data_IF_680498640481
#
_entry.id   IF_680498640481
#
_cell.length_a   1.000
_cell.length_b   1.000
_cell.length_c   1.000
_cell.angle_alpha   90.00
_cell.angle_beta   90.00
_cell.angle_gamma   90.00
#
_symmetry.space_group_name_H-M   'P 1'
#
loop_
_entity.id
_entity.type
_entity.pdbx_description
1 polymer ?
#
# COMPACT_ATOMS: atom_id res chain seq x y z
N UNK A 1 -5.61 -11.53 -2.00
CA UNK A 1 -3.87 -11.20 -2.06
C UNK A 1 -3.98 -10.63 -0.61
N UNK A 2 -3.02 -11.42 0.13
CA UNK A 2 -2.41 -11.09 1.51
C UNK A 2 -1.13 -10.61 1.69
N UNK A 3 -0.71 -9.78 1.96
CA UNK A 3 0.68 -9.48 2.21
C UNK A 3 0.64 -9.02 3.56
N UNK A 4 1.88 -9.72 4.55
CA UNK A 4 1.80 -9.42 5.99
C UNK A 4 3.57 -9.54 6.17
N UNK A 5 3.71 -8.08 6.89
CA UNK A 5 4.88 -7.36 7.12
C UNK A 5 5.62 -7.17 8.61
N UNK A 6 6.08 -8.00 8.96
CA UNK A 6 6.41 -7.98 10.42
C UNK A 6 6.64 -6.45 10.83
N UNK A 7 6.55 -6.68 12.01
CA UNK A 7 7.15 -5.34 12.96
C UNK A 7 8.42 -4.79 12.66
N UNK A 8 8.72 -3.79 12.45
CA UNK A 8 9.79 -2.88 11.81
C UNK A 8 10.55 -2.88 10.38
N UNK A 9 9.75 -4.04 9.88
CA UNK A 9 10.17 -3.44 8.52
C UNK A 9 8.68 -2.20 7.62
N UNK A 10 7.94 -1.98 8.54
CA UNK A 10 6.95 -0.98 7.84
C UNK A 10 6.47 -0.44 9.42
N UNK A 11 6.27 0.69 9.00
CA UNK A 11 5.82 1.94 9.74
C UNK A 11 4.21 2.39 9.74
N UNK A 12 3.48 1.74 10.17
CA UNK A 12 1.91 1.75 9.44
C UNK A 12 1.79 2.99 10.59
N UNK A 13 0.44 3.80 10.17
CA UNK A 13 -0.08 4.94 11.42
C UNK A 13 -0.27 4.77 12.58
N UNK A 14 -0.15 5.16 13.48
CA UNK A 14 -0.16 4.86 14.46
C UNK A 14 -1.94 4.91 15.01
N UNK A 15 -2.61 5.95 14.31
CA UNK A 15 -4.22 6.01 14.46
C UNK A 15 -5.00 4.69 13.44
N UNK A 16 -4.41 3.77 13.45
CA UNK A 16 -4.94 2.48 12.22
C UNK A 16 -4.49 1.57 13.99
N UNK A 17 -4.38 1.66 14.64
CA UNK A 17 -3.89 0.89 16.10
C UNK A 17 -5.51 1.11 17.05
N UNK A 18 -6.27 0.22 16.91
CA UNK A 18 -7.22 0.66 18.25
C UNK A 18 -7.12 -0.10 19.43
N UNK A 19 -6.45 0.42 20.63
CA UNK A 19 -6.11 -0.55 21.65
C UNK A 19 -7.66 -1.14 22.21
N UNK A 20 -7.69 -2.68 21.69
CA UNK A 20 -8.76 -3.03 21.99
C UNK A 20 -8.95 -3.09 23.18
N UNK A 21 -10.90 -3.21 23.27
CA UNK A 21 -11.55 -3.69 24.45
C UNK A 21 -11.29 -5.10 24.97
N UNK A 22 -10.90 -5.28 26.20
CA UNK A 22 -10.58 -6.76 26.74
C UNK A 22 -11.73 -8.09 26.31
N UNK A 23 -12.82 -7.56 25.71
CA UNK A 23 -14.13 -8.13 25.55
C UNK A 23 -13.95 -9.00 24.18
N UNK A 24 -12.84 -10.27 23.70
CA UNK A 24 -13.20 -10.70 22.77
C UNK A 24 -12.01 -12.27 22.97
N UNK A 25 -12.35 -13.29 23.55
CA UNK A 25 -11.81 -14.94 24.01
C UNK A 25 -11.85 -15.33 22.88
N UNK A 26 -10.59 -14.90 21.74
CA UNK A 26 -10.35 -15.58 20.79
C UNK A 26 -8.56 -15.09 20.57
N UNK A 27 -8.01 -16.19 20.59
CA UNK A 27 -6.39 -16.09 21.15
C UNK A 27 -6.40 -15.48 19.39
N UNK A 28 -5.05 -14.05 19.57
CA UNK A 28 -4.70 -13.90 18.19
C UNK A 28 -4.38 -14.96 16.96
N UNK A 29 -4.49 -15.49 16.00
CA UNK A 29 -4.03 -16.01 14.89
C UNK A 29 -3.13 -15.86 14.52
N UNK A 30 -1.92 -16.93 14.92
CA UNK A 30 -0.61 -16.73 14.13
C UNK A 30 -0.31 -16.20 12.31
N UNK A 31 0.62 -15.46 11.79
CA UNK A 31 0.76 -15.37 10.50
C UNK A 31 0.26 -16.48 9.69
N UNK A 32 0.82 -17.74 10.10
CA UNK A 32 0.73 -18.73 9.44
C UNK A 32 -0.57 -19.43 9.81
N UNK A 33 -1.21 -19.20 10.64
CA UNK A 33 -2.97 -20.02 10.78
C UNK A 33 -3.68 -19.25 9.77
N UNK A 34 -3.08 -17.61 9.78
CA UNK A 34 -4.15 -16.70 8.81
C UNK A 34 -3.72 -17.17 7.67
N UNK A 35 -2.65 -17.59 7.19
CA UNK A 35 -1.96 -18.22 5.59
C UNK A 35 -2.77 -19.18 5.34
N UNK A 36 -2.50 -20.31 6.25
CA UNK A 36 -3.16 -21.70 5.98
C UNK A 36 -4.88 -21.52 6.07
N UNK A 37 -5.62 -20.58 6.37
CA UNK A 37 -7.20 -20.13 6.24
C UNK A 37 -6.75 -19.67 5.04
N UNK A 38 -6.47 -18.91 4.35
CA UNK A 38 -6.24 -18.22 3.35
C UNK A 38 -5.94 -19.05 2.18
N UNK A 39 -5.21 -19.89 2.35
CA UNK A 39 -4.76 -20.70 1.10
C UNK A 39 -5.53 -22.19 1.13
N UNK A 40 -6.73 -22.71 2.53
CA UNK A 40 -7.50 -23.64 2.27
C UNK A 40 -8.66 -23.14 1.46
N UNK A 41 -8.78 -21.81 1.71
CA UNK A 41 -10.26 -21.13 0.56
C UNK A 41 -9.76 -20.64 -0.47
N UNK A 42 -8.48 -21.37 -0.57
CA UNK A 42 -8.02 -20.65 -2.60
C UNK A 42 -8.17 -22.08 -2.91
N UNK A 43 -8.45 -22.00 -4.34
CA UNK A 43 -8.15 -23.66 -5.38
C UNK A 43 -6.53 -22.78 -5.93
N UNK A 44 -5.71 -23.56 -5.94
CA UNK A 44 -4.27 -23.25 -6.36
C UNK A 44 -3.78 -21.49 -5.50
N UNK A 45 -3.85 -21.32 -4.77
CA UNK A 45 -3.29 -20.62 -3.74
C UNK A 45 -1.85 -20.81 -4.08
N UNK A 46 -0.75 -20.14 -3.68
CA UNK A 46 0.20 -20.03 -2.97
C UNK A 46 0.89 -19.16 -2.53
N UNK A 47 2.02 -18.85 -1.25
CA UNK A 47 2.79 -18.00 -0.47
C UNK A 47 4.19 -17.83 -0.91
N UNK A 48 4.70 -17.05 -0.61
CA UNK A 48 6.21 -16.87 -0.59
C UNK A 48 6.57 -15.90 0.62
N UNK A 49 7.38 -16.78 1.13
CA UNK A 49 8.32 -15.87 2.59
C UNK A 49 9.60 -15.41 2.56
N UNK A 50 9.68 -14.43 2.58
CA UNK A 50 11.08 -13.66 2.73
C UNK A 50 11.91 -13.56 4.24
N UNK A 51 13.20 -14.48 4.73
CA UNK A 51 13.99 -14.35 5.51
C UNK A 51 12.90 -13.89 6.79
N UNK A 52 11.43 -14.81 7.16
CA UNK A 52 11.01 -14.24 8.43
C UNK A 52 10.32 -12.59 8.97
N UNK A 53 10.60 -11.74 7.38
CA UNK A 53 10.31 -10.47 7.50
C UNK A 53 9.01 -9.88 7.04
N UNK A 54 8.89 -10.68 5.70
CA UNK A 54 7.59 -10.30 5.12
C UNK A 54 7.03 -11.59 4.23
N UNK A 55 5.10 -11.55 3.98
CA UNK A 55 5.20 -12.81 3.81
C UNK A 55 3.89 -12.33 2.25
N UNK A 56 3.95 -13.07 1.26
CA UNK A 56 3.31 -12.62 0.14
C UNK A 56 2.17 -13.91 -0.08
N UNK A 57 1.06 -13.83 0.11
CA UNK A 57 0.14 -14.79 -0.42
C UNK A 57 -0.53 -14.44 -1.64
N UNK A 58 -0.92 -14.91 -2.60
CA UNK A 58 -1.57 -14.72 -3.75
C UNK A 58 -2.51 -16.22 -4.13
N UNK A 59 -3.81 -15.77 -4.31
CA UNK A 59 -4.51 -16.75 -4.50
C UNK A 59 -5.55 -16.43 -6.49
N UNK A 60 -5.61 -17.26 -6.99
CA UNK A 60 -6.28 -16.73 -8.27
C UNK A 60 -7.75 -16.51 -7.96
N UNK A 61 -8.31 -15.39 -8.75
CA UNK A 61 -9.34 -15.40 -8.95
C UNK A 61 -10.67 -16.27 -8.95
N UNK A 62 -11.24 -16.06 -8.24
CA UNK A 62 -12.34 -16.86 -7.96
C UNK A 62 -13.11 -16.99 -9.84
N UNK A 63 -13.60 -17.97 -10.42
CA UNK A 63 -14.33 -17.87 -11.67
C UNK A 63 -15.94 -17.13 -11.98
N UNK A 64 -16.16 -16.62 -10.68
CA UNK A 64 -17.26 -15.82 -10.73
C UNK A 64 -17.29 -13.99 -10.73
N UNK A 65 -16.02 -14.14 -10.18
CA UNK A 65 -15.21 -12.97 -10.55
C UNK A 65 -13.95 -12.31 -11.66
N UNK A 66 -15.16 -11.96 -12.40
CA UNK A 66 -13.95 -11.78 -13.71
C UNK A 66 -13.86 -10.71 -13.69
N UNK A 67 -14.59 -9.69 -12.89
CA UNK A 67 -14.26 -8.01 -12.98
C UNK A 67 -12.60 -7.59 -13.22
N UNK A 68 -11.83 -8.48 -12.14
CA UNK A 68 -10.81 -7.87 -11.92
C UNK A 68 -9.30 -8.98 -12.12
N UNK A 69 -8.29 -8.44 -12.90
CA UNK A 69 -7.29 -9.79 -13.14
C UNK A 69 -6.35 -9.48 -12.05
N UNK A 70 -5.99 -10.79 -11.18
CA UNK A 70 -4.76 -10.24 -10.16
C UNK A 70 -3.73 -11.24 -10.79
N UNK A 71 -2.16 -10.54 -10.66
CA UNK A 71 -1.58 -11.02 -11.42
C UNK A 71 -0.28 -10.83 -10.04
N UNK A 72 0.74 -11.65 -9.80
CA UNK A 72 2.01 -12.11 -9.51
C UNK A 72 2.99 -12.38 -9.88
N UNK A 73 3.94 -11.15 -10.21
CA UNK A 73 5.42 -11.38 -10.57
C UNK A 73 6.49 -10.86 -9.14
N UNK A 74 7.59 -11.51 -9.85
CA UNK A 74 9.18 -11.23 -9.16
C UNK A 74 9.96 -11.20 -10.37
N UNK A 75 10.88 -9.70 -10.39
CA UNK A 75 11.59 -9.45 -10.95
C UNK A 75 12.76 -8.86 -10.31
N UNK A 76 14.23 -9.56 -10.23
CA UNK A 76 14.80 -8.45 -9.88
C UNK A 76 15.07 -8.26 -7.93
N UNK A 77 14.23 -9.57 -7.20
CA UNK A 77 13.81 -9.71 -5.73
C UNK A 77 13.37 -8.69 -5.54
N UNK A 78 12.27 -8.11 -6.75
CA UNK A 78 11.04 -7.21 -6.68
C UNK A 78 10.01 -7.93 -6.67
N UNK A 79 9.09 -8.24 -5.26
CA UNK A 79 7.59 -8.89 -6.15
C UNK A 79 6.55 -7.94 -5.88
N UNK A 80 6.09 -8.14 -6.93
CA UNK A 80 4.54 -7.26 -6.71
C UNK A 80 3.36 -8.47 -7.11
N UNK A 81 2.45 -7.86 -6.00
CA UNK A 81 0.95 -8.85 -6.04
C UNK A 81 0.26 -7.05 -6.71
N UNK A 82 -0.54 -7.58 -8.14
CA UNK A 82 -1.31 -6.54 -8.95
C UNK A 82 -2.63 -7.07 -8.70
N UNK A 83 -3.60 -6.30 -9.22
CA UNK A 83 -4.84 -6.03 -8.93
C UNK A 83 -5.44 -5.05 -9.54
N UNK A 84 -6.17 -5.52 -10.74
CA UNK A 84 -7.07 -4.90 -11.66
C UNK A 84 -6.34 -4.64 -13.14
N UNK A 85 -6.94 -3.88 -13.99
CA UNK A 85 -6.10 -3.70 -15.00
C UNK A 85 -6.26 -2.32 -15.47
N UNK A 86 -5.05 -2.14 -16.71
CA UNK A 86 -4.22 -0.63 -17.16
C UNK A 86 -5.02 -0.21 -18.48
N UNK A 87 -5.83 0.60 -18.43
CA UNK A 87 -6.22 0.23 -20.05
C UNK A 87 -5.12 1.25 -20.66
N UNK A 88 -4.24 2.07 -20.28
CA UNK A 88 -3.04 2.68 -21.34
C UNK A 88 -2.05 1.43 -20.94
N UNK A 89 -1.79 0.56 -20.91
CA UNK A 89 -0.76 -0.17 -20.67
C UNK A 89 -0.10 0.03 -21.48
N UNK A 90 0.01 -0.34 -23.21
CA UNK A 90 0.24 -0.41 -23.78
C UNK A 90 1.27 0.97 -23.93
N UNK A 91 0.80 1.92 -24.10
CA UNK A 91 1.80 3.75 -24.07
C UNK A 91 2.68 3.23 -22.78
N UNK A 92 2.12 3.22 -21.78
CA UNK A 92 3.41 2.35 -20.56
C UNK A 92 4.42 1.96 -20.75
N UNK A 93 4.30 0.54 -21.12
CA UNK A 93 5.48 -0.12 -21.68
C UNK A 93 6.48 0.22 -22.66
N UNK A 94 5.46 1.30 -23.57
CA UNK A 94 6.38 2.02 -24.81
C UNK A 94 7.61 2.68 -23.88
N UNK A 95 7.15 3.72 -23.42
CA UNK A 95 7.58 5.03 -22.75
C UNK A 95 8.96 4.36 -21.55
N UNK A 96 8.25 3.45 -20.89
CA UNK A 96 9.30 2.75 -20.22
C UNK A 96 10.23 1.39 -20.81
N UNK A 97 10.14 1.21 -21.62
CA UNK A 97 11.29 0.47 -22.81
C UNK A 97 10.92 -0.95 -22.67
N UNK A 98 9.67 -1.60 -21.96
CA UNK A 98 9.30 -3.00 -22.09
C UNK A 98 9.29 -3.39 -23.01
N UNK A 99 10.09 -4.96 -23.29
CA UNK A 99 9.87 -6.19 -24.41
C UNK A 99 8.32 -6.11 -24.69
N UNK A 100 7.67 -6.47 -25.81
CA UNK A 100 6.53 -7.13 -26.33
C UNK A 100 6.10 -8.48 -25.11
N UNK A 101 4.78 -7.88 -24.56
CA UNK A 101 4.35 -9.36 -23.73
C UNK A 101 4.24 -8.70 -22.29
N UNK A 102 4.98 -7.48 -21.77
CA UNK A 102 5.21 -6.70 -20.46
C UNK A 102 3.11 -6.75 -20.22
N UNK A 103 3.33 -7.27 -18.97
CA UNK A 103 1.96 -7.42 -17.65
C UNK A 103 2.18 -6.09 -17.07
N UNK A 104 0.88 -5.85 -16.32
CA UNK A 104 0.54 -4.89 -15.34
C UNK A 104 1.57 -4.71 -14.02
N UNK A 105 1.71 -5.93 -13.83
CA UNK A 105 2.74 -6.27 -12.60
C UNK A 105 4.22 -6.07 -13.04
N UNK A 106 4.79 -6.31 -14.03
CA UNK A 106 6.02 -6.28 -14.81
C UNK A 106 6.03 -4.78 -14.80
N UNK A 107 4.87 -4.08 -15.52
CA UNK A 107 4.92 -2.43 -15.81
C UNK A 107 5.14 -1.93 -14.15
N UNK A 108 4.40 -2.02 -13.18
CA UNK A 108 4.65 -1.64 -11.85
C UNK A 108 6.28 -1.70 -11.19
N UNK A 109 6.04 -3.18 -11.65
CA UNK A 109 7.93 -3.24 -11.04
C UNK A 109 8.86 -2.63 -11.84
N UNK A 110 8.96 -2.45 -12.72
CA UNK A 110 10.15 -1.50 -13.71
C UNK A 110 9.59 -0.28 -13.41
N UNK A 111 8.51 0.61 -13.01
CA UNK A 111 7.91 2.21 -12.64
C UNK A 111 8.84 2.46 -11.45
N UNK A 112 8.45 1.28 -10.46
CA UNK A 112 8.72 1.45 -9.29
C UNK A 112 10.57 1.24 -9.06
N UNK A 113 11.28 0.47 -10.11
CA UNK A 113 12.72 0.47 -9.84
C UNK A 113 13.46 1.61 -10.48
N UNK A 114 12.29 2.42 -11.67
CA UNK A 114 13.15 3.54 -12.27
C UNK A 114 12.93 4.81 -11.31
N UNK A 115 11.56 5.00 -10.56
CA UNK A 115 11.51 5.71 -9.64
C UNK A 115 12.49 5.55 -8.14
N UNK A 116 12.93 4.79 -7.74
CA UNK A 116 14.19 3.89 -6.91
C UNK A 116 15.78 4.33 -7.51
N UNK A 117 15.99 3.87 -8.50
CA UNK A 117 17.42 3.78 -9.28
C UNK A 117 17.66 4.99 -10.11
N UNK A 118 16.51 5.57 -10.22
CA UNK A 118 17.18 6.87 -11.91
C UNK A 118 16.14 8.32 -11.14
N UNK A 119 16.17 8.78 -10.25
CA UNK A 119 14.73 9.75 -9.80
C UNK A 119 15.57 10.93 -10.19
N UNK A 120 14.43 11.69 -11.11
CA UNK A 120 13.58 12.93 -10.76
C UNK A 120 12.23 13.02 -10.43
N UNK A 121 11.83 11.95 -10.73
CA UNK A 121 10.44 12.02 -11.19
C UNK A 121 9.47 11.37 -9.78
N UNK A 122 8.84 12.38 -9.05
CA UNK A 122 8.03 11.74 -7.77
C UNK A 122 7.17 10.60 -8.61
N UNK A 123 6.66 9.80 -7.08
CA UNK A 123 6.17 8.58 -7.49
C UNK A 123 4.21 8.80 -7.61
N UNK A 124 3.87 9.62 -7.37
CA UNK A 124 2.50 10.27 -7.12
C UNK A 124 2.16 10.86 -8.85
N UNK A 125 3.35 11.02 -9.90
CA UNK A 125 3.08 11.65 -11.00
C UNK A 125 2.93 10.36 -12.14
N UNK A 126 3.72 9.37 -11.91
CA UNK A 126 3.41 7.91 -12.29
C UNK A 126 2.51 7.45 -12.31
N UNK A 127 1.70 7.25 -11.02
CA UNK A 127 0.56 7.01 -10.81
C UNK A 127 -0.61 8.03 -11.11
N UNK A 128 -0.48 8.75 -11.15
CA UNK A 128 -1.22 10.14 -11.59
C UNK A 128 -1.72 9.38 -13.17
N UNK A 129 -0.63 8.98 -14.04
CA UNK A 129 -0.39 8.69 -15.46
C UNK A 129 -1.15 7.38 -15.33
N UNK A 130 -1.73 6.48 -14.70
CA UNK A 130 -1.85 4.87 -14.26
C UNK A 130 -3.37 5.27 -15.21
N UNK A 131 -4.21 4.88 -15.68
CA UNK A 131 -5.37 4.68 -16.25
C UNK A 131 -6.24 3.25 -16.36
N UNK A 132 -7.36 2.89 -15.33
CA UNK A 132 -7.66 2.52 -14.98
C UNK A 132 -8.12 1.80 -13.71
N UNK A 133 -8.56 0.86 -13.36
CA UNK A 133 -8.92 0.56 -12.30
C UNK A 133 -7.94 -0.43 -11.75
N UNK A 134 -6.93 -0.18 -10.26
CA UNK A 134 -5.53 -0.64 -10.27
C UNK A 134 -5.24 -0.49 -8.80
N UNK A 135 -5.27 -1.67 -8.34
CA UNK A 135 -4.02 -1.78 -6.77
C UNK A 135 -2.97 -2.58 -6.53
N UNK A 136 -2.04 -2.50 -6.22
CA UNK A 136 -0.89 -3.13 -5.95
C UNK A 136 -0.16 -2.91 -4.62
N UNK A 137 0.69 -3.99 -4.05
CA UNK A 137 1.60 -4.11 -3.24
C UNK A 137 2.54 -4.78 -4.12
N UNK A 138 3.68 -3.82 -3.60
CA UNK A 138 5.28 -4.36 -4.44
C UNK A 138 5.33 -4.34 -2.71
N UNK A 139 6.70 -5.20 -3.07
CA UNK A 139 8.19 -5.92 -1.94
C UNK A 139 9.43 -5.76 -2.46
N UNK A 140 10.10 -4.76 -2.31
CA UNK A 140 11.59 -4.97 -2.60
C UNK A 140 12.36 -5.41 -1.85
N UNK A 141 12.99 -6.83 -1.45
CA UNK A 141 13.77 -7.82 -0.82
C UNK A 141 15.22 -7.20 -0.48
N UNK A 142 15.52 -6.65 -1.46
CA UNK A 142 17.04 -6.12 -1.70
C UNK A 142 16.95 -4.60 -0.56
N UNK A 143 16.21 -3.77 -0.97
CA UNK A 143 15.84 -2.44 -0.05
C UNK A 143 15.01 -2.72 1.09
N UNK A 144 14.50 -3.71 1.56
CA UNK A 144 13.77 -4.15 2.87
C UNK A 144 12.34 -2.90 2.58
N UNK A 145 11.89 -2.41 1.29
CA UNK A 145 10.99 -1.56 1.31
C UNK A 145 10.03 -1.92 1.05
N UNK A 146 8.46 -1.16 1.26
CA UNK A 146 7.19 -1.46 0.95
C UNK A 146 6.69 -0.76 0.02
N UNK A 147 5.93 -0.86 -1.21
CA UNK A 147 5.43 0.15 -1.78
C UNK A 147 3.63 -0.44 -2.13
N UNK A 148 2.60 0.68 -1.69
CA UNK A 148 1.28 -0.06 -1.85
C UNK A 148 0.67 1.13 -2.57
N UNK A 149 0.19 1.06 -3.39
CA UNK A 149 -0.91 1.88 -3.96
C UNK A 149 -2.60 1.60 -4.62
N UNK A 150 -3.26 2.93 -4.16
CA UNK A 150 -4.71 2.26 -5.16
C UNK A 150 -5.56 3.40 -5.73
N UNK A 151 -5.60 2.81 -6.52
CA UNK A 151 -6.62 3.68 -7.59
C UNK A 151 -7.72 4.77 -7.23
N UNK A 152 -7.94 5.39 -7.65
CA UNK A 152 -8.66 6.71 -7.10
C UNK A 152 -10.51 6.53 -7.58
N UNK A 153 -10.75 5.51 -8.29
CA UNK A 153 -12.03 5.14 -9.11
C UNK A 153 -12.75 4.15 -8.41
N UNK A 154 -12.25 3.44 -6.99
CA UNK A 154 -13.11 3.16 -6.39
C UNK A 154 -13.86 1.60 -6.55
N UNK A 155 -13.40 1.14 -7.87
CA UNK A 155 -13.76 0.00 -8.43
C UNK A 155 -13.32 -1.01 -7.53
N UNK A 156 -11.76 -1.11 -7.04
CA UNK A 156 -11.23 -1.69 -6.40
C UNK A 156 -11.21 -1.35 -4.70
N UNK A 157 -11.67 -2.58 -3.64
CA UNK A 157 -11.04 -2.19 -2.23
C UNK A 157 -9.99 -2.82 -1.75
N UNK A 158 -8.99 -2.15 -1.27
CA UNK A 158 -8.21 -2.78 -0.48
C UNK A 158 -8.11 -2.28 1.16
N UNK A 159 -7.86 -2.89 1.82
CA UNK A 159 -7.78 -3.20 3.79
C UNK A 159 -6.54 -3.32 4.20
N UNK A 160 -6.74 -2.73 4.91
CA UNK A 160 -5.14 -2.35 5.92
C UNK A 160 -5.38 -2.74 7.21
N UNK A 161 -4.45 -3.18 8.14
CA UNK A 161 -4.80 -3.58 9.37
C UNK A 161 -3.85 -3.73 10.38
N UNK A 162 -3.46 -3.42 11.58
CA UNK A 162 -2.02 -4.18 12.39
C UNK A 162 -2.90 -5.17 13.31
N UNK A 163 -1.92 -6.48 13.07
CA UNK A 163 -2.29 -7.27 13.72
C UNK A 163 -1.66 -7.25 14.78
N UNK A 164 -2.14 -8.69 16.20
CA UNK A 164 -1.34 -8.18 17.77
C UNK A 164 0.13 -8.70 17.89
N UNK A 165 0.50 -9.18 16.32
CA UNK A 165 1.64 -9.03 16.99
C UNK A 165 2.64 -7.73 16.31
N UNK A 166 1.72 -6.80 15.89
CA UNK A 166 2.29 -5.35 15.09
C UNK A 166 3.03 -5.35 13.86
N UNK A 167 2.46 -6.71 13.48
CA UNK A 167 2.48 -6.90 11.99
C UNK A 167 1.43 -6.27 10.84
N UNK A 168 1.78 -5.40 10.07
CA UNK A 168 0.59 -4.83 9.03
C UNK A 168 0.42 -5.99 7.73
N UNK A 169 -0.85 -6.24 7.52
CA UNK A 169 -1.30 -6.79 6.88
C UNK A 169 -2.27 -6.00 5.80
N UNK A 170 -1.96 -6.28 4.37
CA UNK A 170 -2.58 -5.69 3.56
C UNK A 170 -3.44 -6.97 2.51
N UNK A 171 -4.78 -6.92 2.47
CA UNK A 171 -5.95 -7.88 1.66
C UNK A 171 -6.94 -6.77 1.10
N UNK A 172 -7.54 -7.50 -0.23
CA UNK A 172 -8.29 -7.32 -0.24
C UNK A 172 -9.62 -7.56 0.06
N UNK A 173 -9.91 -9.31 1.15
CA UNK A 173 -11.04 -9.69 1.69
C UNK A 173 -10.70 -9.02 3.17
N UNK A 174 -11.89 -8.56 3.23
CA UNK A 174 -12.40 -7.53 4.79
C UNK A 174 -12.19 -8.63 5.59
N UNK A 175 -12.44 -9.37 5.54
CA UNK A 175 -13.13 -10.68 6.35
C UNK A 175 -11.97 -11.36 6.52
N UNK A 176 -10.77 -11.59 6.68
CA UNK A 176 -9.40 -11.85 6.64
C UNK A 176 -9.12 -10.85 7.78
N UNK A 177 -9.09 -9.72 6.69
CA UNK A 177 -8.59 -8.80 7.98
C UNK A 177 -9.06 -8.80 9.01
N UNK A 178 -10.73 -8.25 9.20
CA UNK A 178 -11.51 -8.83 10.44
C UNK A 178 -10.80 -9.62 11.60
N UNK A 179 -10.75 -10.84 11.13
CA UNK A 179 -10.34 -11.94 11.86
C UNK A 179 -8.95 -12.12 12.39
N UNK A 180 -8.05 -11.50 11.86
CA UNK A 180 -6.84 -11.20 11.97
C UNK A 180 -6.67 -9.71 12.77
N UNK A 181 -6.67 -8.63 12.47
CA UNK A 181 -6.51 -7.41 13.17
C UNK A 181 -7.84 -7.06 13.94
N UNK A 182 -8.62 -7.52 14.12
CA UNK A 182 -10.22 -7.36 14.58
C UNK A 182 -10.80 -5.57 14.69
N UNK A 183 -10.13 -4.59 15.53
CA UNK A 183 -10.56 -3.84 15.64
C UNK A 183 -9.65 -2.46 14.99
N UNK A 184 -8.46 -3.19 15.08
CA UNK A 184 -7.36 -2.50 14.09
C UNK A 184 -7.05 -2.45 13.10
N UNK A 185 -7.93 -1.91 12.00
CA UNK A 185 -8.01 -1.89 10.04
C UNK A 185 -8.75 -1.15 10.54
N UNK A 186 -8.48 -0.82 9.13
CA UNK A 186 -9.43 -0.19 7.79
C UNK A 186 -9.22 -0.16 6.54
N UNK A 187 -10.24 0.41 5.75
CA UNK A 187 -9.81 0.24 4.09
C UNK A 187 -8.50 1.41 3.67
N UNK A 188 -7.62 1.15 2.86
CA UNK A 188 -6.73 1.78 2.56
C UNK A 188 -7.60 2.71 1.44
N UNK A 189 -7.00 3.95 1.81
CA UNK A 189 -8.00 4.99 0.77
C UNK A 189 -8.04 5.31 -0.47
N UNK A 190 -8.85 5.47 -1.30
CA UNK A 190 -8.62 5.42 -3.05
C UNK A 190 -7.76 6.98 -3.25
N UNK A 191 -7.03 6.74 -4.32
CA UNK A 191 -6.28 7.53 -4.55
C UNK A 191 -4.69 8.07 -3.97
N UNK A 192 -4.70 7.14 -2.91
CA UNK A 192 -3.55 7.23 -2.11
C UNK A 192 -2.25 5.81 -2.28
N UNK A 193 -1.23 6.08 -2.11
CA UNK A 193 0.18 5.20 -1.60
C UNK A 193 0.51 5.07 -0.35
N UNK A 194 1.17 4.19 -0.22
CA UNK A 194 2.44 3.93 0.93
C UNK A 194 3.50 3.85 0.42
N UNK A 195 4.40 4.12 1.42
CA UNK A 195 5.98 3.51 0.88
C UNK A 195 6.69 3.57 2.55
N UNK A 196 6.96 2.47 2.89
CA UNK A 196 7.57 2.00 3.92
C UNK A 196 8.72 3.61 5.18
N UNK A 197 9.05 3.95 4.26
CA UNK A 197 9.86 5.30 4.74
C UNK A 197 8.91 6.83 4.51
N UNK A 198 8.32 6.90 3.53
CA UNK A 198 7.58 8.32 3.41
C UNK A 198 6.08 8.14 4.02
N UNK A 199 5.34 7.08 4.23
CA UNK A 199 4.42 6.77 4.98
C UNK A 199 3.29 6.86 4.12
N UNK A 200 1.74 7.43 4.12
CA UNK A 200 1.05 6.94 3.69
C UNK A 200 0.95 8.61 3.11
N UNK A 201 0.47 8.77 1.30
CA UNK A 201 0.15 10.01 0.69
C UNK A 201 -0.89 9.43 -0.38
N UNK A 202 -1.49 11.06 -0.78
CA UNK A 202 -2.25 11.12 -1.69
C UNK A 202 -1.64 11.60 -3.04
N UNK A 203 -1.82 10.72 -4.12
CA UNK A 203 -1.16 10.99 -5.35
C UNK A 203 -2.24 11.89 -6.49
N UNK A 204 -3.23 12.23 -5.99
CA UNK A 204 -4.36 13.00 -6.23
C UNK A 204 -4.13 14.73 -5.90
N UNK A 205 -3.45 14.32 -4.37
CA UNK A 205 -3.46 15.65 -3.78
C UNK A 205 -2.19 15.72 -3.37
N UNK A 206 -0.97 15.27 -3.41
CA UNK A 206 0.34 15.48 -3.12
C UNK A 206 0.74 16.53 -2.25
N UNK A 207 0.40 17.52 -2.45
CA UNK A 207 0.61 18.69 -1.48
C UNK A 207 -0.46 18.83 -0.54
N UNK A 208 -1.40 17.99 -0.35
CA UNK A 208 -2.08 18.46 1.03
C UNK A 208 -1.93 16.84 2.36
N UNK A 209 -1.77 17.32 3.49
CA UNK A 209 -1.66 16.40 4.30
C UNK A 209 -2.89 15.12 4.13
N UNK A 210 -2.49 13.94 4.97
CA UNK A 210 -3.50 12.79 5.36
C UNK A 210 -3.47 12.76 6.71
N UNK A 211 -5.00 13.26 7.03
CA UNK A 211 -5.74 12.99 8.18
C UNK A 211 -6.48 12.06 8.50
N UNK A 212 -6.04 11.10 9.67
CA UNK A 212 -7.15 10.32 10.28
C UNK A 212 -7.83 10.71 11.04
N UNK A 213 -9.02 9.95 10.59
CA UNK A 213 -10.58 9.92 11.31
C UNK A 213 -10.71 8.66 11.48
N UNK A 214 -11.13 8.89 13.03
CA UNK A 214 -11.25 8.13 14.06
C UNK A 214 -12.91 6.92 13.44
N UNK A 215 -12.76 5.90 13.25
CA UNK A 215 -13.83 5.48 13.09
C UNK A 215 -14.71 4.54 14.40
N UNK A 216 -16.04 4.90 14.58
CA UNK A 216 -16.68 3.94 15.43
C UNK A 216 -17.48 3.00 14.98
N UNK A 217 -17.49 1.54 15.44
CA UNK A 217 -18.13 0.75 14.66
C UNK A 217 -20.23 0.87 16.17
N UNK A 218 -20.47 -0.29 14.94
CA UNK A 218 -21.95 0.00 16.10
C UNK A 218 -22.47 -0.25 17.09
N UNK A 219 -21.28 -0.83 18.26
CA UNK A 219 -21.41 -0.71 19.51
C UNK A 219 -20.69 0.45 20.07
N UNK A 220 -20.23 1.34 19.42
CA UNK A 220 -19.58 2.50 19.88
C UNK A 220 -18.40 2.54 20.32
N UNK A 221 -17.22 1.45 19.83
CA UNK A 221 -15.94 1.45 20.05
C UNK A 221 -15.10 2.14 18.76
N UNK A 222 -14.11 2.49 18.87
CA UNK A 222 -13.14 2.94 18.10
C UNK A 222 -12.66 1.41 17.34
N UNK A 223 -13.00 1.45 15.98
CA UNK A 223 -12.42 0.47 15.11
C UNK A 223 -11.47 1.22 13.76
N UNK A 224 -9.91 1.43 14.22
CA UNK A 224 -8.96 2.00 13.10
C UNK A 224 -9.49 3.64 12.86
N UNK A 225 -8.90 3.81 12.01
CA UNK A 225 -9.02 5.68 11.08
C UNK A 225 -8.87 4.86 9.92
N UNK A 226 -9.99 5.95 9.11
CA UNK A 226 -10.12 6.23 7.95
C UNK A 226 -9.14 7.31 7.47
N UNK A 227 -8.28 7.32 6.56
CA UNK A 227 -7.29 8.38 6.37
C UNK A 227 -8.06 9.00 5.13
N UNK A 228 -8.11 10.71 4.97
CA UNK A 228 -8.24 11.82 4.38
C UNK A 228 -7.52 12.69 4.06
N UNK A 229 -7.81 13.47 3.01
CA UNK A 229 -6.64 14.57 2.46
C UNK A 229 -7.50 15.39 2.77
N UNK A 230 -6.69 16.22 3.88
CA UNK A 230 -7.27 17.38 4.50
C UNK A 230 -7.44 18.48 3.24
N UNK A 231 -7.87 19.04 3.16
CA UNK A 231 -7.90 20.39 2.06
C UNK A 231 -7.35 21.59 2.53
N UNK A 232 -7.10 21.72 3.77
CA UNK A 232 -6.83 22.66 4.05
C UNK A 232 -5.40 23.06 4.69
N UNK A 233 -4.72 21.74 5.23
CA UNK A 233 -3.60 21.54 5.23
C UNK A 233 -2.15 21.41 4.35
N UNK A 234 -1.32 22.05 4.39
CA UNK A 234 -0.29 21.49 3.02
C UNK A 234 0.58 20.51 3.42
N UNK A 235 1.47 20.26 3.03
CA UNK A 235 2.71 19.09 3.20
C UNK A 235 3.96 20.60 3.18
N UNK A 236 4.75 20.84 4.03
CA UNK A 236 5.38 21.92 4.06
C UNK A 236 6.79 21.60 2.83
N UNK A 237 6.24 21.89 2.06
CA UNK A 237 7.77 22.22 1.01
C UNK A 237 8.56 23.16 1.68
N UNK A 238 9.64 23.13 1.07
CA UNK A 238 10.96 24.24 1.78
C UNK A 238 10.67 25.09 1.09
N UNK A 239 10.87 26.33 2.03
CA UNK A 239 10.62 27.70 1.58
C UNK A 239 10.72 28.29 0.42
N UNK A 240 9.92 28.46 -0.55
CA UNK A 240 10.62 29.16 -1.77
C UNK A 240 11.00 30.25 -1.41
N UNK A 241 12.53 30.49 -0.89
CA UNK A 241 13.51 31.33 -1.43
C UNK A 241 13.47 31.59 -2.92
N UNK A 242 12.97 32.82 -2.98
CA UNK A 242 12.96 33.26 -4.26
C UNK A 242 14.34 33.46 -4.94
N UNK A 243 14.49 33.71 -5.77
CA UNK A 243 16.24 34.46 -6.78
C UNK A 243 16.50 35.90 -6.09
N UNK A 244 15.63 36.39 -5.15
CA UNK A 244 15.84 37.51 -4.26
C UNK A 244 16.43 37.06 -3.14
N UNK A 245 16.78 35.81 -2.54
CA UNK A 245 17.33 35.84 -1.31
C UNK A 245 18.55 35.61 -1.20
N UNK A 246 19.15 36.75 -0.48
CA UNK A 246 20.28 37.22 -0.39
C UNK A 246 21.73 36.05 0.20
N UNK A 247 22.29 35.24 -0.51
CA UNK A 247 22.90 34.49 0.24
C UNK A 247 23.90 35.03 1.47
N UNK A 248 24.08 36.02 1.17
CA UNK A 248 25.08 36.25 2.45
C UNK A 248 24.52 37.34 3.95
N UNK A 249 23.81 36.21 4.78
CA UNK A 249 23.24 36.70 5.81
C UNK A 249 23.12 35.93 6.71
N UNK A 250 24.14 34.44 5.81
CA UNK A 250 24.88 33.43 7.30
C UNK A 250 25.87 34.45 8.31
N UNK A 251 25.66 35.02 8.89
CA UNK A 251 26.78 35.35 10.12
C UNK A 251 26.63 36.91 10.67
N UNK A 252 26.01 37.17 11.66
CA UNK A 252 25.73 38.26 12.38
C UNK A 252 24.29 38.08 13.37
N UNK A 253 24.39 37.96 14.16
CA UNK A 253 24.32 38.20 15.54
C UNK A 253 24.06 37.23 16.79
N UNK A 254 25.07 36.79 17.50
CA UNK A 254 25.67 37.66 18.64
C UNK A 254 24.76 38.16 19.28
#
# INVERSE_FOLDING_TARGET
>A
MLAIFKKGLVNPPQELNSPASPQASINPKNSEEILKGFLSDACNGFSVGFDDKALLAYAPPQPSFKAHQRLFCGVNDIYCIFWGSLNNLCTLNKQYGLSKGGNEAMFVIEAYRTLRDRGPYPAHQVLKDLEGSFGFVIYDHKAETVFTALGADDALKLFWGIASDGSVMISDNVDLIKSSCRKSFAPFPPGCMYHSERGLMSFEHPMNKMKAMPRIDSEGAMCGANFMVDAYSKVNSMPRVGSEANWATWGQQA
#
